data_IF_747564816726
#
_entry.id   IF_747564816726
#
_cell.length_a   1.000
_cell.length_b   1.000
_cell.length_c   1.000
_cell.angle_alpha   90.00
_cell.angle_beta   90.00
_cell.angle_gamma   90.00
#
_symmetry.space_group_name_H-M   'P 1'
#
loop_
_entity.id
_entity.type
_entity.pdbx_description
1 polymer ?
#
# COMPACT_ATOMS: atom_id res chain seq x y z
N UNK A 1 9.91 -19.74 -5.36
CA UNK A 1 8.58 -19.51 -5.17
C UNK A 1 8.41 -18.47 -5.92
N UNK A 2 7.60 -18.51 -7.19
CA UNK A 2 7.24 -17.92 -8.14
C UNK A 2 6.42 -16.62 -8.03
N UNK A 3 6.92 -15.37 -7.45
CA UNK A 3 6.48 -13.58 -7.34
C UNK A 3 6.00 -13.25 -8.45
N UNK A 4 5.03 -13.54 -10.02
CA UNK A 4 4.61 -12.85 -10.77
C UNK A 4 3.98 -12.00 -10.37
N UNK A 5 4.02 -10.75 -9.43
CA UNK A 5 3.61 -9.13 -9.36
C UNK A 5 2.74 -8.34 -10.62
N UNK A 6 1.94 -8.97 -11.19
CA UNK A 6 1.58 -8.41 -12.51
C UNK A 6 1.75 -7.09 -12.20
N UNK A 7 2.04 -5.84 -12.96
CA UNK A 7 1.98 -5.27 -12.82
C UNK A 7 0.15 -4.48 -13.25
N UNK A 8 -0.61 -4.50 -12.83
CA UNK A 8 -1.96 -4.79 -13.28
C UNK A 8 -2.27 -3.15 -12.73
N UNK A 9 -1.92 -2.06 -13.76
CA UNK A 9 -2.97 -1.24 -14.00
C UNK A 9 -4.38 -1.57 -13.86
N UNK A 10 -5.34 -1.26 -12.40
CA UNK A 10 -6.43 -2.18 -12.40
C UNK A 10 -7.31 -1.25 -12.87
N UNK A 11 -7.98 -2.26 -14.11
CA UNK A 11 -9.03 -1.33 -14.79
C UNK A 11 -10.12 -2.68 -14.79
N UNK A 12 -10.56 -3.30 -13.15
CA UNK A 12 -11.62 -4.10 -12.99
C UNK A 12 -12.58 -3.49 -11.71
N UNK A 13 -13.47 -4.12 -11.92
CA UNK A 13 -14.62 -4.22 -11.22
C UNK A 13 -14.81 -4.80 -10.11
N UNK A 14 -13.44 -5.57 -8.95
CA UNK A 14 -13.67 -6.43 -7.94
C UNK A 14 -13.62 -5.45 -7.03
N UNK A 15 -14.14 -5.73 -6.11
CA UNK A 15 -13.77 -5.08 -4.68
C UNK A 15 -12.34 -5.56 -4.07
N UNK A 16 -11.91 -4.45 -3.58
CA UNK A 16 -10.49 -4.03 -3.45
C UNK A 16 -10.84 -4.92 -1.75
N UNK A 17 -9.58 -5.49 -1.20
CA UNK A 17 -9.78 -6.11 0.27
C UNK A 17 -8.27 -5.49 1.06
N UNK A 18 -8.46 -5.80 2.19
CA UNK A 18 -7.53 -5.22 3.05
C UNK A 18 -6.06 -5.86 3.04
N UNK A 19 -5.60 -5.26 2.39
CA UNK A 19 -3.83 -5.38 2.33
C UNK A 19 -3.82 -5.46 0.74
N UNK A 20 -4.43 -5.23 0.24
CA UNK A 20 -4.17 -4.74 -1.33
C UNK A 20 -3.19 -3.81 -1.79
N UNK A 21 -2.16 -3.92 -2.55
CA UNK A 21 -1.68 -2.59 -2.52
C UNK A 21 -1.92 -2.22 -4.56
N UNK A 22 -2.08 -1.33 -4.93
CA UNK A 22 -2.22 -1.03 -6.72
C UNK A 22 -1.71 -0.07 -6.77
N UNK A 23 -1.48 0.11 -8.34
CA UNK A 23 -1.22 1.24 -8.85
C UNK A 23 -1.20 1.41 -9.67
N UNK A 24 -1.72 3.21 -10.27
CA UNK A 24 -2.57 3.85 -11.36
C UNK A 24 -1.28 5.08 -11.77
N UNK A 25 -1.62 5.35 -12.92
CA UNK A 25 -0.99 6.82 -13.31
C UNK A 25 -1.93 7.82 -12.62
N UNK A 26 -1.05 8.49 -12.21
CA UNK A 26 -1.20 10.07 -11.73
C UNK A 26 -2.56 11.29 -11.84
N UNK A 27 -2.50 11.02 -13.38
CA UNK A 27 -3.51 11.93 -14.27
C UNK A 27 -2.78 13.18 -14.46
N UNK A 28 -4.31 14.41 -13.50
CA UNK A 28 -3.40 15.30 -13.79
C UNK A 28 -1.68 15.86 -13.02
N UNK A 29 -1.72 15.06 -11.86
CA UNK A 29 -0.71 15.00 -10.32
C UNK A 29 0.68 15.42 -11.41
N UNK A 30 1.45 15.97 -10.39
CA UNK A 30 2.72 16.66 -11.38
C UNK A 30 3.72 14.80 -10.62
N UNK A 31 3.36 14.07 -10.00
CA UNK A 31 3.88 12.97 -10.32
C UNK A 31 3.27 12.06 -11.36
N UNK A 32 4.29 10.79 -11.19
CA UNK A 32 4.09 9.46 -12.05
C UNK A 32 2.91 9.03 -12.37
N UNK A 33 2.86 8.56 -10.88
CA UNK A 33 1.91 7.20 -10.52
C UNK A 33 1.46 7.87 -9.12
N UNK A 34 0.33 7.44 -8.72
CA UNK A 34 -0.16 6.77 -7.20
C UNK A 34 -0.23 5.52 -7.12
N UNK A 35 0.12 4.83 -6.34
CA UNK A 35 0.15 4.26 -5.00
C UNK A 35 -1.32 3.73 -3.77
N UNK A 36 -1.98 3.04 -4.15
CA UNK A 36 -3.59 2.82 -3.37
C UNK A 36 -2.71 1.62 -2.81
N UNK A 37 -2.78 1.80 -1.56
CA UNK A 37 -2.92 0.88 -0.47
C UNK A 37 -4.04 0.78 1.00
N UNK A 38 -5.03 -0.33 0.71
CA UNK A 38 -6.13 -0.76 1.19
C UNK A 38 -5.48 -0.95 2.85
N UNK A 39 -6.38 -0.54 3.88
CA UNK A 39 -6.10 -0.53 5.01
C UNK A 39 -7.62 -0.84 5.74
N UNK A 40 -8.00 -1.65 6.30
CA UNK A 40 -9.47 -1.54 7.69
C UNK A 40 -9.11 -1.34 8.95
N UNK A 41 -9.82 -0.87 9.03
CA UNK A 41 -9.76 -0.35 10.98
C UNK A 41 -9.53 -1.64 11.55
N UNK A 42 -8.32 -1.50 12.82
CA UNK A 42 -7.79 -2.68 13.32
C UNK A 42 -9.02 -3.07 14.11
N UNK A 43 -8.65 -4.76 14.12
CA UNK A 43 -9.33 -5.40 15.71
C UNK A 43 -8.80 -5.19 16.88
N UNK A 44 -9.34 -4.43 17.51
CA UNK A 44 -8.71 -4.16 18.47
C UNK A 44 -7.88 -5.07 19.43
N UNK A 45 -7.97 -6.38 19.48
CA UNK A 45 -7.39 -7.70 19.99
C UNK A 45 -6.46 -8.25 19.09
N UNK A 46 -6.34 -7.67 17.47
CA UNK A 46 -5.40 -8.35 16.72
C UNK A 46 -4.00 -7.21 16.64
N UNK A 47 -3.68 -6.53 17.64
CA UNK A 47 -2.50 -5.38 17.62
C UNK A 47 -1.23 -5.90 16.36
N UNK A 48 -0.83 -7.23 17.03
CA UNK A 48 0.29 -7.82 16.13
C UNK A 48 -0.30 -8.00 14.63
N UNK A 49 -1.29 -8.62 14.66
CA UNK A 49 -1.78 -8.96 13.03
C UNK A 49 -2.28 -7.47 12.45
N UNK A 50 -1.78 -6.88 13.31
CA UNK A 50 -2.49 -5.53 12.05
C UNK A 50 -1.23 -4.78 11.72
N UNK A 51 -0.18 -4.61 12.51
CA UNK A 51 1.16 -4.34 12.01
C UNK A 51 2.10 -5.03 11.40
N UNK A 52 1.71 -6.86 11.36
CA UNK A 52 2.58 -7.50 10.22
C UNK A 52 1.45 -6.63 8.46
N UNK A 53 0.04 -6.51 9.08
CA UNK A 53 -0.28 -6.06 7.72
C UNK A 53 0.31 -4.90 7.12
N UNK A 54 0.34 -3.73 7.82
CA UNK A 54 1.15 -2.73 8.01
C UNK A 54 2.61 -2.91 7.19
N UNK A 55 3.51 -3.71 7.67
CA UNK A 55 4.37 -3.82 7.04
C UNK A 55 4.28 -4.62 5.99
N UNK A 56 3.79 -5.99 5.41
CA UNK A 56 3.65 -6.25 4.05
C UNK A 56 3.07 -5.14 3.47
N UNK A 57 2.13 -4.54 3.77
CA UNK A 57 1.47 -3.42 2.38
C UNK A 57 2.95 -2.30 2.00
N UNK A 58 3.99 -2.10 3.23
CA UNK A 58 4.70 -1.05 3.05
C UNK A 58 6.00 -1.81 1.96
N UNK A 59 6.05 -3.06 2.38
CA UNK A 59 6.85 -3.52 1.66
C UNK A 59 6.62 -4.13 0.13
N UNK A 60 5.32 -4.42 -0.43
CA UNK A 60 4.30 -4.03 -1.82
C UNK A 60 4.94 -2.50 -1.93
N UNK A 61 4.13 -1.95 -1.55
CA UNK A 61 4.73 -0.76 -1.96
C UNK A 61 6.14 -0.13 -2.39
N UNK A 62 7.12 -0.47 -1.65
CA UNK A 62 8.71 -0.72 -1.91
C UNK A 62 8.88 -1.59 -2.92
N UNK A 63 8.18 -2.63 -3.35
CA UNK A 63 8.35 -3.60 -4.36
C UNK A 63 8.13 -2.64 -5.77
N UNK A 64 6.73 -2.34 -5.44
CA UNK A 64 6.39 -1.54 -6.84
C UNK A 64 7.37 -0.67 -7.09
N UNK A 65 7.64 0.65 -6.02
CA UNK A 65 8.53 1.72 -6.40
C UNK A 65 9.92 0.97 -7.01
N UNK A 66 10.30 0.12 -6.77
CA UNK A 66 11.32 -0.41 -7.57
C UNK A 66 11.40 -0.91 -8.62
N UNK A 67 10.04 -1.73 -8.97
CA UNK A 67 9.78 -2.70 -10.45
C UNK A 67 9.67 -1.43 -11.30
N UNK A 68 9.10 -0.36 -11.03
CA UNK A 68 8.83 0.94 -11.72
C UNK A 68 9.66 1.41 -12.06
N UNK A 69 10.78 1.44 -11.30
CA UNK A 69 11.96 2.34 -11.62
C UNK A 69 11.62 3.64 -10.94
N UNK A 70 11.15 4.16 -9.88
CA UNK A 70 10.95 5.44 -9.09
C UNK A 70 12.26 5.65 -8.28
N UNK A 71 12.56 6.94 -8.13
CA UNK A 71 13.87 6.90 -7.60
C UNK A 71 13.54 7.99 -6.15
N UNK A 72 12.55 8.27 -6.59
CA UNK A 72 11.96 9.09 -5.27
C UNK A 72 9.74 8.71 -4.67
N UNK A 73 10.04 8.72 -3.90
CA UNK A 73 8.87 8.33 -3.47
C UNK A 73 8.35 9.23 -2.06
N UNK A 74 7.04 9.60 -2.09
CA UNK A 74 6.22 10.04 -0.94
C UNK A 74 5.55 9.16 -0.27
N UNK A 75 5.59 9.04 0.78
CA UNK A 75 4.55 8.40 1.61
C UNK A 75 4.31 8.87 2.58
N UNK A 76 3.11 8.86 3.02
CA UNK A 76 2.05 9.62 4.11
C UNK A 76 2.26 8.25 5.25
N UNK A 77 1.84 8.96 6.43
CA UNK A 77 1.81 7.94 7.89
C UNK A 77 0.53 7.11 7.93
N UNK A 78 0.78 5.82 6.89
CA UNK A 78 -0.46 5.08 6.38
C UNK A 78 -0.95 4.54 7.69
N UNK A 79 -2.54 4.57 7.94
CA UNK A 79 -3.18 3.81 8.99
C UNK A 79 -3.20 4.89 10.12
N UNK A 80 -2.36 6.16 10.06
CA UNK A 80 -2.69 6.75 11.66
C UNK A 80 -4.32 7.78 11.81
N UNK A 81 -4.40 7.70 10.51
CA UNK A 81 -5.99 8.34 10.07
C UNK A 81 -7.24 7.48 10.88
N UNK A 82 -8.21 7.59 10.23
CA UNK A 82 -9.15 6.92 10.69
C UNK A 82 -9.37 5.26 10.83
N UNK A 83 -7.68 4.84 10.39
CA UNK A 83 -8.03 3.31 10.89
C UNK A 83 -6.99 3.07 12.35
N UNK A 84 -6.84 4.56 12.79
CA UNK A 84 -6.20 4.46 14.71
C UNK A 84 -5.60 2.99 14.76
N UNK A 85 -4.27 2.99 14.08
CA UNK A 85 -3.02 2.74 13.95
C UNK A 85 -2.22 3.10 14.81
N UNK A 86 -1.91 3.12 16.21
CA UNK A 86 -1.17 4.19 16.70
C UNK A 86 0.63 3.79 17.19
N UNK A 87 0.51 2.65 16.25
CA UNK A 87 2.18 1.95 16.09
C UNK A 87 2.73 2.27 14.87
N UNK A 88 3.41 3.65 14.42
CA UNK A 88 4.49 3.85 13.27
C UNK A 88 5.55 3.62 13.53
N UNK A 89 6.14 2.97 12.47
CA UNK A 89 7.79 2.72 11.99
C UNK A 89 8.06 3.42 11.12
N UNK A 90 8.54 4.32 10.87
CA UNK A 90 9.30 4.62 9.80
C UNK A 90 10.44 3.96 9.40
N UNK A 91 10.37 3.50 8.08
CA UNK A 91 11.64 2.33 7.35
C UNK A 91 13.11 2.91 7.70
#
# INVERSE_FOLDING_TARGET
MHLSTVLTTFRGTRALNDGDVIVCEAGLLPFKYVVHSVISKPVYTASQRNLTRLDNINTQVLAMANQLKVKVLAMPLIGTGNALIEHFRLL
#
